data_IF_021873889401
#
_entry.id   IF_021873889401
#
_cell.length_a   1.000
_cell.length_b   1.000
_cell.length_c   1.000
_cell.angle_alpha   90.00
_cell.angle_beta   90.00
_cell.angle_gamma   90.00
#
_symmetry.space_group_name_H-M   'P 1'
#
loop_
_entity.id
_entity.type
_entity.pdbx_description
1 polymer ?
#
# COMPACT_ATOMS: atom_id res chain seq x y z
N UNK A 1 23.81 -6.96 -5.09
CA UNK A 1 22.48 -6.86 -4.17
C UNK A 1 21.41 -5.38 -3.90
N UNK A 2 20.40 -6.18 -3.26
CA UNK A 2 19.36 -5.42 -2.81
C UNK A 2 20.04 -4.15 -1.59
N UNK A 3 19.52 -2.77 -1.87
CA UNK A 3 19.97 -2.13 -0.95
C UNK A 3 18.25 -1.90 0.32
N UNK A 4 18.71 -2.86 1.28
CA UNK A 4 17.64 -2.46 2.28
C UNK A 4 17.93 -2.42 3.68
N UNK A 5 17.55 -1.24 4.37
CA UNK A 5 18.00 -0.56 5.97
C UNK A 5 17.92 -1.48 6.54
N UNK A 6 16.28 -2.29 6.62
CA UNK A 6 15.91 -3.07 7.97
C UNK A 6 16.66 -4.28 7.66
N UNK A 7 17.27 -4.83 6.80
CA UNK A 7 18.22 -5.92 6.48
C UNK A 7 19.67 -5.31 7.09
N UNK A 8 19.87 -4.17 6.50
CA UNK A 8 21.48 -4.02 6.97
C UNK A 8 21.58 -3.44 8.60
N UNK A 9 20.66 -3.15 9.20
CA UNK A 9 20.03 -3.18 10.51
C UNK A 9 19.96 -4.14 11.45
N UNK A 10 19.25 -5.24 10.97
CA UNK A 10 19.03 -6.32 11.69
C UNK A 10 20.33 -7.75 11.29
N UNK A 11 20.77 -7.39 10.15
CA UNK A 11 22.11 -9.06 9.97
C UNK A 11 23.07 -8.16 8.85
N UNK A 12 23.05 -6.62 9.11
CA UNK A 12 24.52 -6.46 8.82
C UNK A 12 25.52 -6.44 7.79
N UNK A 13 23.77 -6.63 6.70
CA UNK A 13 24.53 -6.51 5.45
C UNK A 13 23.06 -6.00 4.40
N UNK A 14 23.68 -5.95 3.38
CA UNK A 14 22.59 -5.72 1.78
C UNK A 14 22.26 -7.05 1.74
N UNK A 15 20.69 -7.30 0.92
CA UNK A 15 20.60 -8.63 0.78
C UNK A 15 21.65 -8.55 -0.69
N UNK A 16 21.95 -10.04 -0.62
CA UNK A 16 22.23 -10.94 -2.10
C UNK A 16 21.28 -11.55 -2.70
N UNK A 17 21.28 -11.21 -4.10
CA UNK A 17 20.59 -11.98 -5.03
C UNK A 17 20.97 -12.35 -5.98
N UNK A 18 20.46 -13.78 -6.01
CA UNK A 18 21.48 -14.72 -6.84
C UNK A 18 21.24 -14.48 -8.35
N UNK A 19 21.86 -14.53 -9.31
CA UNK A 19 21.37 -14.15 -11.14
C UNK A 19 20.40 -14.98 -11.40
N UNK A 20 20.20 -16.10 -11.03
CA UNK A 20 18.98 -16.59 -11.16
C UNK A 20 17.33 -16.07 -10.97
N UNK A 21 17.54 -15.36 -9.73
CA UNK A 21 16.30 -14.30 -9.33
C UNK A 21 16.23 -13.41 -9.80
N UNK A 22 17.04 -12.75 -10.63
CA UNK A 22 17.09 -11.09 -11.43
C UNK A 22 16.34 -11.94 -12.84
N UNK A 23 17.18 -13.40 -13.65
CA UNK A 23 16.78 -13.00 -15.18
C UNK A 23 15.42 -14.28 -14.72
N UNK A 24 14.68 -14.51 -13.65
CA UNK A 24 13.57 -14.86 -13.52
C UNK A 24 12.67 -13.71 -13.43
N UNK A 25 12.70 -12.19 -13.38
CA UNK A 25 12.21 -11.23 -13.51
C UNK A 25 11.45 -11.08 -14.90
N UNK A 26 10.17 -10.53 -14.74
CA UNK A 26 9.94 -10.12 -16.15
C UNK A 26 10.33 -8.84 -16.23
N UNK A 27 10.75 -8.13 -17.47
CA UNK A 27 11.98 -7.20 -18.08
C UNK A 27 13.06 -7.16 -16.96
N UNK A 28 13.92 -6.92 -17.77
CA UNK A 28 15.34 -6.20 -16.95
C UNK A 28 15.21 -5.43 -16.05
N UNK A 29 15.52 -6.07 -15.08
CA UNK A 29 15.91 -5.34 -13.78
C UNK A 29 17.02 -4.56 -14.32
N UNK A 30 16.99 -2.89 -13.43
CA UNK A 30 18.51 -1.99 -13.27
C UNK A 30 18.43 -1.27 -12.15
N UNK A 31 19.29 -1.14 -12.08
CA UNK A 31 19.67 -0.17 -10.34
C UNK A 31 18.60 1.04 -10.73
N UNK A 32 18.18 1.05 -9.22
CA UNK A 32 16.95 2.09 -9.09
C UNK A 32 15.53 1.54 -9.27
N UNK A 33 14.78 0.48 -10.09
CA UNK A 33 13.83 -0.46 -9.57
C UNK A 33 13.73 -1.10 -7.97
N UNK A 34 12.61 -0.67 -7.62
CA UNK A 34 11.80 -0.79 -6.76
C UNK A 34 11.29 -2.56 -6.75
N UNK A 35 11.79 -3.31 -5.80
CA UNK A 35 11.41 -5.13 -6.18
C UNK A 35 11.01 -5.21 -4.68
N UNK A 36 9.95 -6.69 -4.59
CA UNK A 36 9.39 -7.46 -3.53
C UNK A 36 10.93 -8.71 -3.66
N UNK A 37 10.82 -9.09 -2.40
CA UNK A 37 11.54 -10.76 -2.02
C UNK A 37 11.61 -10.85 -0.79
N UNK A 38 11.54 -12.53 -0.73
CA UNK A 38 11.62 -12.76 0.20
C UNK A 38 12.74 -12.67 0.89
N UNK A 39 13.35 -12.97 2.66
CA UNK A 39 14.43 -13.45 2.95
C UNK A 39 14.67 -14.91 3.21
N UNK A 40 15.43 -15.90 2.40
CA UNK A 40 15.90 -16.39 2.72
C UNK A 40 17.59 -16.82 2.90
N UNK A 41 17.85 -17.55 3.78
CA UNK A 41 19.66 -17.75 4.61
C UNK A 41 20.33 -18.69 3.46
N UNK A 42 21.66 -18.69 3.32
CA UNK A 42 22.26 -19.73 2.51
C UNK A 42 23.13 -20.93 3.60
N UNK A 43 24.17 -21.82 3.80
CA UNK A 43 23.96 -22.98 4.43
C UNK A 43 25.28 -22.12 5.44
N UNK A 44 25.87 -20.60 5.16
CA UNK A 44 26.54 -20.09 5.83
C UNK A 44 25.74 -18.85 7.31
N UNK A 45 24.29 -18.92 7.14
CA UNK A 45 23.28 -18.32 7.51
C UNK A 45 23.43 -16.61 7.27
N UNK A 46 24.18 -16.27 5.59
CA UNK A 46 23.80 -14.84 5.32
C UNK A 46 22.34 -14.78 4.70
N UNK A 47 21.85 -13.82 4.39
CA UNK A 47 20.57 -13.38 4.24
C UNK A 47 20.46 -13.17 2.37
N UNK A 48 19.65 -14.01 2.04
CA UNK A 48 19.60 -14.34 0.46
C UNK A 48 17.87 -13.60 -0.40
N UNK A 49 18.05 -12.66 -1.07
CA UNK A 49 16.46 -12.42 -1.70
C UNK A 49 15.98 -13.83 -2.48
N UNK A 50 14.65 -14.39 -2.30
CA UNK A 50 14.64 -15.24 -3.06
C UNK A 50 13.18 -14.72 -3.47
N UNK A 51 12.30 -15.03 -4.26
CA UNK A 51 11.25 -15.04 -5.07
C UNK A 51 11.00 -13.21 -6.11
N UNK A 52 12.05 -13.24 -5.80
CA UNK A 52 12.60 -11.18 -6.30
C UNK A 52 11.37 -11.31 -7.48
N UNK A 53 10.75 -10.23 -7.39
CA UNK A 53 9.76 -9.56 -8.38
C UNK A 53 9.56 -8.16 -8.21
N UNK A 54 9.63 -7.33 -9.72
CA UNK A 54 9.98 -5.66 -9.75
C UNK A 54 8.23 -5.42 -9.11
N UNK A 55 8.75 -4.12 -8.60
CA UNK A 55 7.15 -3.16 -8.30
C UNK A 55 7.15 -2.29 -9.41
N UNK A 56 6.03 -2.61 -10.13
CA UNK A 56 5.31 -1.80 -10.97
C UNK A 56 4.85 -0.74 -10.76
N UNK A 57 5.21 0.63 -10.47
CA UNK A 57 4.90 2.11 -9.75
C UNK A 57 3.74 2.43 -10.66
N UNK A 58 2.63 1.55 -11.73
CA UNK A 58 1.91 1.56 -12.35
C UNK A 58 0.58 0.69 -11.39
N UNK A 59 1.01 -0.17 -10.65
CA UNK A 59 0.27 -1.01 -10.67
C UNK A 59 -0.44 -0.68 -9.46
N UNK A 60 -1.88 -1.36 -9.72
CA UNK A 60 -2.64 -0.56 -8.60
C UNK A 60 -3.55 -1.61 -7.62
N UNK A 61 -3.72 -1.73 -6.25
CA UNK A 61 -4.18 -2.32 -5.61
C UNK A 61 -5.04 -1.64 -4.88
N UNK A 62 -6.05 -2.78 -4.55
CA UNK A 62 -7.61 -2.38 -3.89
C UNK A 62 -7.56 -2.79 -2.48
N UNK A 63 -7.73 -2.20 -1.71
CA UNK A 63 -7.61 -2.33 -0.25
C UNK A 63 -8.80 -1.64 0.88
N UNK A 64 -8.91 -1.90 1.99
CA UNK A 64 -9.84 -1.26 2.83
C UNK A 64 -9.29 -0.55 3.61
N UNK A 65 -9.38 0.65 4.52
CA UNK A 65 -8.83 1.96 4.72
C UNK A 65 -9.07 0.83 6.31
N UNK A 66 -8.42 0.72 6.96
CA UNK A 66 -8.23 -0.41 8.33
C UNK A 66 -9.06 1.02 9.55
N UNK A 67 -7.54 1.55 9.40
CA UNK A 67 -7.88 2.95 10.64
C UNK A 67 -6.97 4.07 9.74
N UNK A 68 -7.46 5.28 10.43
CA UNK A 68 -6.81 6.66 10.04
C UNK A 68 -7.28 7.62 11.10
N UNK A 69 -6.03 7.92 11.55
CA UNK A 69 -6.11 8.90 12.78
C UNK A 69 -5.87 10.49 12.36
N UNK A 70 -6.83 11.08 12.50
CA UNK A 70 -6.75 12.89 11.74
C UNK A 70 -5.88 13.50 12.67
N UNK A 71 -5.74 13.18 13.93
CA UNK A 71 -5.08 13.72 15.09
C UNK A 71 -3.46 13.14 14.54
N UNK A 72 -3.24 12.32 14.94
CA UNK A 72 -2.00 11.86 14.26
C UNK A 72 -1.47 11.89 12.73
N UNK A 73 -2.49 11.97 11.83
CA UNK A 73 -2.47 12.03 10.39
C UNK A 73 -2.14 11.28 9.81
N UNK A 74 -2.07 10.32 9.88
CA UNK A 74 -1.74 8.65 9.44
C UNK A 74 -2.92 7.80 9.53
N UNK A 75 -2.93 6.70 8.76
CA UNK A 75 -3.71 5.17 9.51
C UNK A 75 -2.93 4.67 8.22
N UNK A 76 -3.82 3.33 7.73
CA UNK A 76 -3.42 2.05 7.33
C UNK A 76 -4.32 1.75 6.49
N UNK A 77 -4.21 0.93 5.26
CA UNK A 77 -4.80 0.13 4.31
C UNK A 77 -4.61 -1.41 4.42
N UNK A 78 -5.66 -2.20 4.79
CA UNK A 78 -5.48 -3.59 4.38
C UNK A 78 -5.52 -3.74 2.83
N UNK A 79 -5.08 -4.67 2.27
CA UNK A 79 -4.89 -5.23 1.44
C UNK A 79 -4.34 -6.35 1.36
N UNK A 80 -4.99 -7.47 1.18
CA UNK A 80 -4.11 -9.18 1.28
C UNK A 80 -3.14 -9.46 0.29
N UNK A 81 -2.99 -8.85 -1.09
CA UNK A 81 -2.24 -8.75 -1.88
C UNK A 81 -1.02 -7.99 -1.52
N UNK A 82 -0.76 -7.22 -0.89
CA UNK A 82 0.48 -6.11 -0.36
C UNK A 82 0.62 -7.04 0.91
N UNK A 83 -0.16 -6.89 1.72
CA UNK A 83 0.03 -8.22 2.71
C UNK A 83 1.02 -9.59 2.37
N UNK A 84 0.41 -10.26 1.63
CA UNK A 84 1.55 -11.37 1.22
C UNK A 84 2.73 -10.71 1.05
N UNK A 85 2.85 -9.77 -0.08
CA UNK A 85 4.26 -8.98 -0.88
C UNK A 85 5.06 -8.24 0.56
N UNK A 86 4.91 -7.60 1.32
CA UNK A 86 4.96 -6.98 2.04
C UNK A 86 5.24 -7.01 3.70
N UNK A 87 4.35 -8.07 4.26
CA UNK A 87 4.34 -8.86 5.21
C UNK A 87 3.26 -7.84 6.15
N UNK A 88 3.05 -6.71 5.85
CA UNK A 88 1.50 -5.80 6.70
C UNK A 88 1.12 -4.80 5.52
N UNK A 89 0.48 -3.92 6.86
CA UNK A 89 -0.34 -3.16 5.99
C UNK A 89 -0.02 -2.23 5.36
N UNK A 90 -0.64 -1.26 4.69
CA UNK A 90 0.26 -0.39 3.86
C UNK A 90 -0.23 1.51 4.45
N UNK A 91 1.09 2.03 4.57
CA UNK A 91 0.64 3.24 5.51
C UNK A 91 0.24 4.33 4.57
N UNK A 92 -0.85 5.31 5.16
CA UNK A 92 -1.74 6.09 4.27
C UNK A 92 -1.37 6.89 5.13
N UNK A 93 -0.56 8.37 4.64
CA UNK A 93 0.05 9.61 4.60
C UNK A 93 -1.52 10.72 4.57
N UNK A 94 -2.25 11.61 5.65
CA UNK A 94 -3.18 12.23 5.82
C UNK A 94 -2.93 12.94 4.70
N UNK A 95 -2.20 13.44 3.66
CA UNK A 95 -2.63 13.82 2.44
C UNK A 95 -2.96 13.18 1.31
N UNK A 96 -2.61 12.07 1.17
CA UNK A 96 -3.36 11.50 0.06
C UNK A 96 -4.83 10.99 0.75
N UNK A 97 -5.09 10.85 2.21
CA UNK A 97 -6.67 10.41 2.66
C UNK A 97 -7.27 11.44 2.60
N UNK A 98 -6.79 12.99 3.08
CA UNK A 98 -7.72 13.86 2.58
C UNK A 98 -7.86 14.06 1.20
N UNK A 99 -6.62 14.02 0.33
CA UNK A 99 -7.29 14.60 -1.30
C UNK A 99 -8.23 13.20 -1.69
N UNK A 100 -8.33 12.06 -1.24
CA UNK A 100 -9.55 11.00 -1.94
C UNK A 100 -10.64 10.97 -1.12
N UNK A 101 -10.68 11.55 0.04
CA UNK A 101 -11.74 12.00 0.86
C UNK A 101 -12.44 10.58 1.61
N UNK A 102 -11.57 9.60 2.06
CA UNK A 102 -11.44 8.39 2.45
C UNK A 102 -11.73 8.22 4.29
N UNK A 103 -12.44 7.59 4.65
CA UNK A 103 -12.55 7.20 6.25
C UNK A 103 -12.14 5.97 6.10
N UNK A 104 -12.18 5.43 8.00
CA UNK A 104 -12.22 4.35 8.26
C UNK A 104 -12.97 3.57 7.67
N UNK A 105 -13.17 2.45 7.13
CA UNK A 105 -13.71 1.30 6.38
C UNK A 105 -14.28 1.57 4.97
N UNK A 106 -13.43 2.63 4.14
CA UNK A 106 -13.49 2.59 3.07
C UNK A 106 -12.60 2.14 2.15
N UNK A 107 -13.32 1.89 0.87
CA UNK A 107 -12.74 1.20 -0.31
C UNK A 107 -12.14 1.67 -0.68
N UNK A 108 -10.41 1.51 -1.17
CA UNK A 108 -9.77 2.44 -1.78
C UNK A 108 -8.78 1.66 -3.11
N UNK A 109 -8.70 2.05 -4.19
CA UNK A 109 -7.40 2.06 -5.00
C UNK A 109 -5.66 3.00 -4.69
N UNK A 110 -4.72 2.02 -4.61
CA UNK A 110 -3.91 3.12 -4.79
C UNK A 110 -2.56 2.09 -5.42
N UNK A 111 -1.86 2.75 -5.86
CA UNK A 111 -0.12 2.14 -5.69
C UNK A 111 0.43 2.35 -4.38
N UNK A 112 1.72 1.86 -4.76
CA UNK A 112 2.55 1.22 -3.59
C UNK A 112 4.11 2.44 -4.28
N UNK A 113 4.32 2.93 -3.49
CA UNK A 113 6.10 3.45 -3.12
C UNK A 113 6.84 2.96 -2.09
N UNK A 114 7.96 2.22 -1.89
CA UNK A 114 8.51 2.11 -0.74
C UNK A 114 9.56 3.34 -0.12
N UNK A 115 9.02 3.94 0.87
CA UNK A 115 9.96 5.25 1.36
C UNK A 115 11.48 4.39 1.58
N UNK A 116 12.58 5.46 1.73
CA UNK A 116 13.89 5.09 1.62
C UNK A 116 14.15 5.07 3.14
N UNK A 117 13.42 4.43 3.97
CA UNK A 117 13.45 3.29 5.16
C UNK A 117 13.02 2.09 4.64
N UNK A 118 12.54 1.57 3.69
CA UNK A 118 11.82 0.29 3.57
C UNK A 118 10.55 -0.15 3.50
N UNK A 119 10.21 1.26 3.75
CA UNK A 119 8.52 1.45 4.64
C UNK A 119 7.69 1.10 3.34
N UNK A 120 6.19 0.59 3.21
CA UNK A 120 5.96 1.07 2.06
C UNK A 120 4.48 1.68 2.36
N UNK A 121 4.02 2.24 1.38
CA UNK A 121 3.33 4.15 1.54
C UNK A 121 2.29 3.85 0.26
N UNK A 122 1.33 4.21 0.56
CA UNK A 122 0.18 3.95 -0.41
C UNK A 122 0.09 5.40 -1.06
N UNK A 123 0.15 5.06 -2.26
CA UNK A 123 0.16 6.66 -3.42
C UNK A 123 -0.89 6.40 -4.40
N UNK A 124 -1.32 7.90 -4.90
CA UNK A 124 -2.21 7.72 -5.91
C UNK A 124 -3.79 6.87 -5.33
N UNK A 125 -4.35 7.65 -3.93
CA UNK A 125 -5.34 7.10 -3.05
C UNK A 125 -6.05 7.64 -4.14
N UNK A 126 -7.33 6.74 -4.14
CA UNK A 126 -8.99 7.10 -4.91
C UNK A 126 -9.76 6.29 -4.11
N UNK A 127 -11.03 6.70 -3.41
CA UNK A 127 -11.94 5.77 -3.14
C UNK A 127 -12.62 5.31 -3.95
N UNK A 128 -12.88 4.02 -3.89
CA UNK A 128 -13.76 3.33 -4.73
C UNK A 128 -15.23 2.83 -4.26
N UNK A 129 -16.62 3.48 -5.30
CA UNK A 129 -17.97 3.12 -4.77
C UNK A 129 -18.90 4.28 -4.36
N UNK A 130 -18.59 5.39 -4.97
CA UNK A 130 -19.06 6.82 -4.66
C UNK A 130 -20.61 6.49 -4.86
N UNK A 131 -21.33 6.39 -5.72
CA UNK A 131 -22.92 6.14 -6.13
C UNK A 131 -23.37 6.22 -4.94
N UNK A 132 -23.41 5.69 -3.82
CA UNK A 132 -24.19 5.49 -2.77
C UNK A 132 -24.62 6.51 -1.65
N UNK A 133 -23.46 7.26 -1.27
CA UNK A 133 -23.20 8.22 -0.78
C UNK A 133 -24.02 8.92 -0.62
N UNK A 134 -23.78 10.25 -2.06
CA UNK A 134 -25.01 11.07 -2.42
C UNK A 134 -26.38 11.01 -2.66
N UNK A 135 -26.49 9.88 -3.04
CA UNK A 135 -28.01 9.42 -3.31
C UNK A 135 -28.67 9.30 -1.65
N UNK A 136 -27.68 9.00 -0.47
CA UNK A 136 -28.45 8.54 0.39
C UNK A 136 -28.29 9.72 1.44
N UNK A 137 -27.83 10.86 1.30
CA UNK A 137 -27.74 12.18 1.65
C UNK A 137 -28.95 12.93 1.25
N UNK A 138 -29.12 12.80 -0.15
CA UNK A 138 -30.38 13.68 -1.11
C UNK A 138 -31.12 12.75 -0.64
N UNK A 139 -31.65 11.63 -0.58
CA UNK A 139 -32.72 10.98 -0.23
C UNK A 139 -33.21 11.27 0.98
N UNK A 140 -32.13 11.40 2.48
CA UNK A 140 -32.26 11.84 3.66
C UNK A 140 -33.20 13.12 3.54
N UNK A 141 -32.44 14.07 3.08
CA UNK A 141 -32.69 15.73 2.79
C UNK A 141 -33.99 15.40 1.75
N UNK A 142 -34.58 15.16 1.39
CA UNK A 142 -35.69 14.92 0.65
C UNK A 142 -36.75 14.54 1.59
N UNK A 143 -36.70 13.47 2.19
CA UNK A 143 -37.76 13.02 3.26
C UNK A 143 -37.52 13.91 4.50
N UNK A 144 -36.99 14.44 4.73
CA UNK A 144 -37.15 15.34 5.89
C UNK A 144 -37.43 16.61 5.76
N UNK A 145 -37.43 17.02 4.13
CA UNK A 145 -38.43 18.37 3.42
C UNK A 145 -39.50 18.10 3.64
N UNK A 146 -40.21 16.58 2.87
CA UNK A 146 -41.66 16.24 2.96
C UNK A 146 -42.14 16.25 4.12
N UNK A 147 -41.64 15.94 5.02
CA UNK A 147 -42.43 16.07 6.57
C UNK A 147 -42.35 17.20 6.91
N UNK A 148 -42.20 18.31 6.57
CA UNK A 148 -42.33 19.98 6.89
C UNK A 148 -43.16 20.29 6.34
N UNK A 149 -44.44 20.46 6.30
CA UNK A 149 -45.88 21.06 6.18
C UNK A 149 -46.08 22.04 6.84
N UNK A 150 -46.27 22.92 5.83
CA UNK A 150 -46.85 24.50 6.99
C UNK A 150 -48.40 24.48 6.24
N UNK A 151 -49.39 24.97 7.56
CA UNK A 151 -50.37 24.33 7.48
C UNK A 151 -50.29 26.14 7.10
#
# INVERSE_FOLDING_TARGET
FISCPDTLEKYGGDVFVHKREIEGVHGKLSAGDQVFFSIGFNQQGQPQARHVQRLDPMETFVGVVKRFSVELGYGFVDCNVTRQLFGGDIFLHRTQAEAADVDQGDTVSFTVEVSARGQPQARRVARIGQEERIGRLEATIWELRSQIAVL
#
